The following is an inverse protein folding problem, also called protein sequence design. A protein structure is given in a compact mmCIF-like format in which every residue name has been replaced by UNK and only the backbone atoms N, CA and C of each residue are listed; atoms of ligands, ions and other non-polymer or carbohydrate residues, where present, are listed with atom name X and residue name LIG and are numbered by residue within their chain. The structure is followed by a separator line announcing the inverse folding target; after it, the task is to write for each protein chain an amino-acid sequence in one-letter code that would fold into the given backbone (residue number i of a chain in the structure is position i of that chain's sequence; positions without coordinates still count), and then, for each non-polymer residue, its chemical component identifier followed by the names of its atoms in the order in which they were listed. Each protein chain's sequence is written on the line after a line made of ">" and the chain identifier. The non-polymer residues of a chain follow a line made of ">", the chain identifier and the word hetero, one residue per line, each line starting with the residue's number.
data_IF_615268567343
#
_entry.id   IF_615268567343
#
_cell.length_a   1.000
_cell.length_b   1.000
_cell.length_c   1.000
_cell.angle_alpha   90.00
_cell.angle_beta   90.00
_cell.angle_gamma   90.00
#
_symmetry.space_group_name_H-M   'P 1'
#
loop_
_entity.id
_entity.type
_entity.pdbx_description
1 polymer ?
#
# COMPACT_ATOMS: atom_id res chain seq x y z
N UNK A 1 -8.60 13.38 -7.27
CA UNK A 1 -8.39 13.47 -6.08
C UNK A 1 -7.92 11.92 -6.04
N UNK A 2 -6.15 11.60 -5.61
CA UNK A 2 -5.69 10.65 -5.36
C UNK A 2 -5.50 9.66 -3.57
N UNK A 3 -5.86 8.89 -3.54
CA UNK A 3 -5.51 8.33 -2.14
C UNK A 3 -4.30 7.72 -2.37
N UNK A 4 -3.38 7.79 -0.89
CA UNK A 4 -2.18 6.79 -0.98
C UNK A 4 -2.60 6.02 0.78
N UNK A 5 -2.82 4.54 0.59
CA UNK A 5 -3.19 4.21 1.70
C UNK A 5 -1.72 3.54 2.68
N UNK A 6 -1.47 3.35 3.51
CA UNK A 6 -0.94 2.63 4.40
C UNK A 6 0.48 3.92 4.56
N UNK A 7 0.27 4.97 4.38
CA UNK A 7 1.06 6.17 3.69
C UNK A 7 1.98 7.08 5.00
N UNK A 8 2.02 6.03 6.42
CA UNK A 8 2.63 6.33 7.18
C UNK A 8 3.97 5.28 7.12
N UNK A 9 4.05 4.18 6.23
CA UNK A 9 4.86 3.47 5.65
C UNK A 9 6.18 3.42 4.62
N UNK A 10 7.36 3.42 5.13
CA UNK A 10 8.09 3.66 3.79
C UNK A 10 7.47 4.00 2.57
N UNK A 11 7.11 2.87 1.30
CA UNK A 11 6.77 3.14 0.10
C UNK A 11 5.40 4.44 0.18
N UNK A 12 4.37 4.48 1.49
CA UNK A 12 3.43 5.43 0.93
C UNK A 12 4.02 6.73 1.57
N UNK A 13 4.75 6.97 2.02
CA UNK A 13 5.62 8.34 2.10
C UNK A 13 6.48 8.57 0.97
N UNK A 14 6.68 7.41 0.02
CA UNK A 14 7.63 8.32 -0.79
C UNK A 14 6.84 8.01 -2.01
N UNK A 15 5.79 7.60 -2.27
CA UNK A 15 4.53 7.51 -2.55
C UNK A 15 4.26 8.72 -3.22
N UNK A 16 3.92 9.56 -2.01
CA UNK A 16 3.28 11.01 -1.67
C UNK A 16 4.42 11.81 -1.90
N UNK A 17 5.35 11.78 -1.77
CA UNK A 17 6.86 12.90 -2.33
C UNK A 17 6.83 13.16 -3.62
N UNK A 18 6.92 11.88 -4.34
CA UNK A 18 6.74 11.51 -5.92
C UNK A 18 5.27 12.21 -6.56
N UNK A 19 4.21 12.01 -5.94
CA UNK A 19 3.35 12.59 -6.43
C UNK A 19 3.43 13.89 -6.36
N UNK A 20 3.57 14.91 -4.52
CA UNK A 20 4.04 16.50 -4.86
C UNK A 20 4.92 16.89 -5.66
N UNK A 21 5.66 16.46 -6.13
CA UNK A 21 7.14 16.38 -6.60
C UNK A 21 6.62 16.72 -8.42
N UNK A 22 5.87 15.41 -9.11
CA UNK A 22 6.15 15.31 -9.82
C UNK A 22 4.29 16.30 -10.77
N UNK A 23 3.41 16.14 -9.81
CA UNK A 23 2.11 16.33 -9.70
C UNK A 23 1.43 17.33 -8.74
N UNK A 24 1.84 18.42 -8.51
CA UNK A 24 1.74 19.61 -7.28
C UNK A 24 0.05 20.04 -7.12
N UNK A 25 -0.51 19.95 -8.74
CA UNK A 25 -1.82 20.77 -8.55
C UNK A 25 -2.45 19.28 -8.11
N UNK A 26 -2.11 18.10 -7.97
CA UNK A 26 -3.12 17.18 -7.81
C UNK A 26 -3.61 16.96 -6.09
N UNK A 27 -4.76 16.94 -6.10
CA UNK A 27 -5.02 16.50 -4.52
C UNK A 27 -4.67 15.38 -3.90
N UNK A 28 -4.01 14.80 -2.64
CA UNK A 28 -3.85 13.74 -2.00
C UNK A 28 -4.22 13.73 -1.17
N UNK A 29 -4.59 12.50 -0.55
CA UNK A 29 -5.05 11.82 0.88
C UNK A 29 -4.24 10.59 1.09
N UNK A 30 -3.63 11.14 2.31
CA UNK A 30 -2.67 10.03 2.68
C UNK A 30 -3.93 9.30 3.81
N UNK A 31 -4.15 8.09 3.65
CA UNK A 31 -4.98 7.26 4.62
C UNK A 31 -4.33 6.26 5.28
N UNK A 32 -3.99 6.66 6.66
CA UNK A 32 -3.32 6.21 7.77
C UNK A 32 -4.12 5.74 8.80
N UNK A 33 -3.62 4.50 9.96
CA UNK A 33 -4.52 4.24 10.97
C UNK A 33 -4.21 5.09 12.26
N UNK A 34 -3.06 6.11 12.38
CA UNK A 34 -3.17 6.71 13.12
C UNK A 34 -2.82 8.40 12.40
N UNK A 35 -3.61 9.27 12.19
CA UNK A 35 -3.26 10.39 11.24
C UNK A 35 -2.10 11.51 12.24
N UNK A 36 -1.54 10.94 13.68
CA UNK A 36 -0.48 11.56 14.56
C UNK A 36 0.52 11.35 13.65
N UNK A 37 1.44 9.93 12.73
CA UNK A 37 2.03 9.52 12.46
C UNK A 37 2.68 10.82 11.05
N UNK A 38 1.49 11.23 10.36
CA UNK A 38 2.10 12.48 9.02
C UNK A 38 1.88 13.49 9.64
N UNK A 39 1.57 14.13 11.25
CA UNK A 39 1.38 15.28 10.92
C UNK A 39 2.55 16.08 10.31
N UNK A 40 1.91 17.22 9.67
CA UNK A 40 3.09 18.44 9.35
C UNK A 40 3.43 18.30 8.05
N UNK A 41 2.37 17.10 7.12
CA UNK A 41 3.20 16.54 5.91
C UNK A 41 2.73 17.53 4.43
N UNK A 42 2.96 18.33 4.14
CA UNK A 42 2.50 19.40 3.58
C UNK A 42 1.56 18.99 2.32
N UNK A 43 0.73 19.70 1.84
CA UNK A 43 -0.27 19.74 0.92
C UNK A 43 -1.14 18.82 0.56
N UNK A 44 -1.34 17.56 1.76
CA UNK A 44 -1.57 16.24 2.00
C UNK A 44 -2.92 16.21 2.85
N UNK A 45 -4.01 15.76 2.66
CA UNK A 45 -4.93 15.81 3.23
C UNK A 45 -5.08 14.23 4.20
N UNK A 46 -4.98 14.17 5.38
CA UNK A 46 -4.66 12.85 6.22
C UNK A 46 -5.94 12.75 6.68
N UNK A 47 -5.94 11.58 6.57
CA UNK A 47 -7.34 10.76 6.82
C UNK A 47 -6.66 9.55 7.38
N UNK A 48 -7.85 9.29 8.95
CA UNK A 48 -8.00 7.91 9.59
C UNK A 48 -8.63 6.72 8.22
N UNK A 49 -8.19 5.68 8.19
CA UNK A 49 -8.53 4.90 7.42
C UNK A 49 -7.58 3.01 7.81
N UNK A 50 -8.30 2.23 8.82
CA UNK A 50 -7.59 0.73 8.60
C UNK A 50 -8.07 -0.54 8.19
N UNK A 51 -7.40 -0.87 7.33
CA UNK A 51 -7.25 -2.12 6.35
C UNK A 51 -8.92 -3.34 7.60
N UNK A 52 -8.44 -3.24 8.40
CA UNK A 52 -9.44 -4.17 9.83
C UNK A 52 -10.71 -3.35 9.94
N UNK A 53 -10.97 -2.48 9.31
CA UNK A 53 -12.45 -1.60 9.85
C UNK A 53 -12.71 -1.15 8.19
N UNK A 54 -13.39 -1.83 8.28
CA UNK A 54 -14.24 -1.23 6.65
C UNK A 54 -15.04 -0.04 6.17
N UNK A 55 -15.43 0.29 7.23
CA UNK A 55 -16.53 1.77 7.07
C UNK A 55 -15.24 2.88 7.41
N UNK A 56 -14.37 2.87 8.62
CA UNK A 56 -13.18 3.21 8.54
C UNK A 56 -12.60 3.57 6.86
N UNK A 57 -12.48 2.87 6.05
CA UNK A 57 -11.46 2.93 4.65
C UNK A 57 -12.53 3.68 3.84
N UNK A 58 -13.67 3.15 4.17
CA UNK A 58 -14.91 3.73 3.07
C UNK A 58 -14.99 5.21 3.32
N UNK A 59 -14.84 5.91 4.19
CA UNK A 59 -14.83 7.20 4.81
C UNK A 59 -13.76 7.74 4.33
N UNK A 60 -12.64 7.17 4.73
CA UNK A 60 -11.60 7.93 4.33
C UNK A 60 -11.21 7.68 2.87
N UNK A 61 -12.02 7.49 2.12
CA UNK A 61 -11.88 7.17 0.55
C UNK A 61 -13.06 8.01 -0.25
N UNK A 62 -13.69 8.91 0.74
CA UNK A 62 -15.01 9.75 0.28
C UNK A 62 -14.42 10.64 -0.76
N UNK A 63 -15.06 10.80 -1.86
CA UNK A 63 -14.07 12.07 -2.64
C UNK A 63 -13.08 11.51 -4.08
N UNK A 64 -12.90 10.24 -3.30
CA UNK A 64 -11.06 10.15 -4.54
C UNK A 64 -11.40 8.94 -4.97
N UNK A 65 -11.06 9.33 -6.76
CA UNK A 65 -10.98 9.09 -7.86
C UNK A 65 -10.21 7.68 -8.03
N UNK A 66 -8.53 7.92 -7.50
CA UNK A 66 -7.75 6.51 -7.78
C UNK A 66 -7.19 6.54 -6.00
N UNK A 67 -6.87 5.32 -6.05
CA UNK A 67 -5.97 4.87 -4.97
C UNK A 67 -4.74 3.78 -5.15
N UNK A 68 -3.82 4.16 -4.54
CA UNK A 68 -2.48 3.27 -4.36
C UNK A 68 -3.01 2.62 -3.39
N UNK A 69 -3.02 1.49 -3.34
CA UNK A 69 -3.45 0.37 -2.23
C UNK A 69 -2.10 -0.37 -1.96
N UNK A 70 -0.94 0.20 -1.05
CA UNK A 70 -0.18 -0.18 -0.46
C UNK A 70 0.03 -1.77 0.30
N UNK A 71 0.40 -2.80 -0.04
CA UNK A 71 0.11 -4.01 0.46
C UNK A 71 0.37 -4.05 1.93
N UNK A 72 -0.84 -4.58 2.64
CA UNK A 72 -0.44 -4.84 4.54
C UNK A 72 0.63 -5.91 5.00
N UNK A 73 1.78 -5.22 6.06
CA UNK A 73 2.47 -6.11 6.26
C UNK A 73 2.04 -7.31 7.23
N UNK A 74 2.60 -8.52 6.85
CA UNK A 74 2.39 -9.73 7.45
C UNK A 74 2.80 -9.98 8.40
N UNK A 75 2.64 -8.85 9.28
CA UNK A 75 2.36 -8.98 11.32
C UNK A 75 1.55 -8.79 12.06
N UNK A 76 1.40 -10.24 13.06
CA UNK A 76 0.38 -9.92 13.61
C UNK A 76 -0.71 -11.42 13.67
N UNK A 77 -0.75 -12.02 12.64
CA UNK A 77 -1.65 -13.09 12.39
C UNK A 77 -2.76 -12.78 11.51
N UNK A 78 -2.61 -11.36 11.46
CA UNK A 78 -4.02 -11.09 10.76
C UNK A 78 -4.13 -11.41 8.83
N UNK A 79 -5.04 -11.96 8.43
CA UNK A 79 -5.32 -12.40 7.61
C UNK A 79 -5.14 -11.17 6.65
N UNK A 80 -3.83 -11.19 5.76
CA UNK A 80 -4.19 -10.40 5.05
C UNK A 80 -4.70 -10.31 3.87
N UNK A 81 -5.18 -11.19 3.26
CA UNK A 81 -6.31 -11.34 2.48
C UNK A 81 -7.15 -10.83 2.58
N UNK A 82 -7.65 -11.21 4.08
CA UNK A 82 -9.43 -10.14 4.25
C UNK A 82 -8.74 -8.27 4.71
N UNK A 83 -8.06 -8.50 4.93
CA UNK A 83 -7.44 -6.77 5.01
C UNK A 83 -7.17 -6.51 3.76
N UNK A 84 -6.39 -6.69 2.86
CA UNK A 84 -6.48 -6.47 1.14
C UNK A 84 -7.82 -6.30 0.51
N UNK A 85 -8.81 -7.37 0.68
CA UNK A 85 -10.18 -7.78 0.69
C UNK A 85 -11.00 -6.28 1.02
N UNK A 86 -11.29 -5.84 2.48
CA UNK A 86 -11.85 -4.80 2.91
C UNK A 86 -11.98 -3.48 2.29
N UNK A 87 -10.01 -3.58 2.06
CA UNK A 87 -9.74 -1.89 1.41
C UNK A 87 -10.17 -2.47 -0.62
N UNK A 88 -10.10 -2.90 -0.99
CA UNK A 88 -11.18 -3.41 -2.24
C UNK A 88 -12.58 -2.89 -2.08
N UNK A 89 -13.49 -3.74 -1.38
CA UNK A 89 -13.95 -3.07 -0.95
C UNK A 89 -14.28 -2.09 -0.63
N UNK A 90 -13.90 -1.30 0.10
CA UNK A 90 -14.05 0.13 0.47
C UNK A 90 -13.89 0.97 -0.60
N UNK A 91 -13.25 0.68 -1.60
CA UNK A 91 -12.69 1.43 -3.01
C UNK A 91 -13.77 1.64 -4.15
N UNK A 92 -14.90 0.41 -4.21
CA UNK A 92 -15.91 -0.08 -4.47
C UNK A 92 -16.98 1.27 -4.01
N UNK A 93 -17.26 0.78 -3.04
CA UNK A 93 -18.40 1.32 -2.03
C UNK A 93 -17.97 2.95 -1.67
N UNK A 94 -16.80 3.60 -1.74
CA UNK A 94 -16.50 4.84 -1.90
C UNK A 94 -16.80 5.50 -3.48
N UNK A 95 -16.61 4.96 -4.97
CA UNK A 95 -16.92 5.14 -5.96
C UNK A 95 -15.17 5.42 -6.44
N UNK A 96 -14.31 4.64 -5.49
CA UNK A 96 -12.92 4.79 -6.66
C UNK A 96 -13.21 4.38 -7.72
N UNK A 97 -12.93 4.76 -8.74
CA UNK A 97 -12.55 4.64 -10.12
C UNK A 97 -11.57 3.40 -10.53
N UNK A 98 -10.16 3.89 -10.11
CA UNK A 98 -9.10 3.22 -10.48
C UNK A 98 -8.42 3.10 -9.29
N UNK A 99 -7.53 1.14 -9.36
CA UNK A 99 -6.70 1.11 -8.36
C UNK A 99 -5.81 0.54 -8.82
N UNK A 100 -4.12 1.06 -7.81
CA UNK A 100 -2.95 0.87 -8.56
C UNK A 100 -2.55 0.30 -7.06
N UNK A 101 -2.43 -1.20 -7.03
CA UNK A 101 -2.04 -2.27 -6.10
C UNK A 101 -0.49 -2.73 -6.40
N UNK A 102 -0.22 -2.36 -5.44
CA UNK A 102 1.35 -2.69 -4.71
C UNK A 102 1.71 -4.12 -4.64
N UNK A 103 1.79 -4.91 -5.73
CA UNK A 103 2.31 -6.75 -5.48
C UNK A 103 3.48 -6.72 -5.32
N UNK A 104 3.96 -8.04 -5.91
CA UNK A 104 5.30 -8.64 -5.72
C UNK A 104 5.84 -9.51 -6.90
N UNK A 105 7.35 -9.34 -7.38
CA UNK A 105 7.79 -9.38 -8.54
C UNK A 105 7.73 -11.22 -7.95
N UNK A 106 7.78 -12.44 -9.03
CA UNK A 106 7.78 -13.27 -9.34
C UNK A 106 6.39 -14.29 -10.04
N UNK A 107 6.45 -15.51 -10.53
CA UNK A 107 5.25 -15.79 -11.05
C UNK A 107 4.19 -16.68 -10.76
N UNK A 108 4.54 -16.95 -9.08
CA UNK A 108 3.63 -17.90 -8.19
C UNK A 108 4.11 -19.16 -8.03
N UNK A 109 4.99 -19.95 -8.60
CA UNK A 109 5.05 -20.87 -8.50
C UNK A 109 6.40 -21.33 -7.64
N UNK A 110 7.36 -19.79 -7.07
CA UNK A 110 8.46 -20.27 -6.02
C UNK A 110 7.85 -20.44 -4.44
N UNK A 111 7.14 -22.04 -4.92
CA UNK A 111 6.99 -22.48 -3.39
C UNK A 111 7.74 -23.04 -1.95
N UNK A 112 9.31 -23.44 -2.42
CA UNK A 112 10.05 -23.55 -1.56
C UNK A 112 11.15 -22.25 -1.09
N UNK A 113 10.48 -21.09 -1.60
CA UNK A 113 10.99 -19.55 -1.05
C UNK A 113 10.78 -19.25 0.41
N UNK A 114 11.42 -18.78 0.93
CA UNK A 114 10.37 -18.17 2.53
C UNK A 114 9.72 -17.10 2.10
N UNK A 115 9.58 -16.56 0.80
CA UNK A 115 8.81 -15.64 0.14
C UNK A 115 7.23 -16.21 -0.41
N UNK A 116 7.20 -17.32 -0.77
CA UNK A 116 6.19 -18.01 -1.06
C UNK A 116 4.73 -17.56 -0.36
N UNK A 117 4.42 -17.63 0.40
CA UNK A 117 3.33 -17.16 1.31
C UNK A 117 3.05 -15.88 1.24
N UNK A 118 4.19 -14.82 1.27
CA UNK A 118 3.65 -13.30 0.81
C UNK A 118 3.19 -13.67 -0.72
N UNK A 119 4.07 -14.36 -1.72
CA UNK A 119 3.66 -14.11 -3.55
C UNK A 119 2.14 -14.69 -3.56
N UNK A 120 1.81 -15.81 -2.30
CA UNK A 120 0.47 -16.33 -2.50
C UNK A 120 -0.66 -15.73 -1.91
N UNK A 121 -0.35 -14.41 -1.04
CA UNK A 121 -1.36 -13.64 -0.52
C UNK A 121 -1.66 -12.14 -1.70
N UNK A 122 -0.41 -12.06 -2.49
CA UNK A 122 -0.39 -11.33 -3.38
C UNK A 122 -0.67 -11.20 -4.70
N UNK A 123 -1.12 -12.72 -5.30
CA UNK A 123 -1.68 -13.30 -6.14
C UNK A 123 -3.26 -13.53 -5.95
N UNK A 124 -3.31 -13.99 -4.59
CA UNK A 124 -4.66 -14.22 -4.16
C UNK A 124 -5.41 -12.54 -4.60
N UNK A 125 -4.53 -11.50 -3.94
CA UNK A 125 -5.31 -10.22 -3.81
C UNK A 125 -5.37 -9.28 -5.56
N UNK A 126 -4.62 -10.13 -6.58
CA UNK A 126 -4.54 -9.72 -7.56
C UNK A 126 -5.74 -9.84 -8.44
N UNK A 127 -6.13 -11.63 -8.38
CA UNK A 127 -7.29 -12.42 -8.70
C UNK A 127 -8.58 -11.10 -8.43
N UNK A 128 -8.49 -11.27 -6.69
CA UNK A 128 -9.65 -10.13 -6.20
C UNK A 128 -9.88 -9.04 -6.69
N UNK A 129 -8.51 -8.26 -7.02
CA UNK A 129 -9.08 -6.99 -7.82
C UNK A 129 -9.54 -7.10 -9.39
N UNK A 130 -9.08 -8.48 -9.96
CA UNK A 130 -9.33 -8.33 -11.35
C UNK A 130 -10.74 -8.79 -11.56
N UNK A 131 -10.83 -9.39 -10.44
CA UNK A 131 -12.67 -9.86 -10.62
C UNK A 131 -13.61 -8.58 -10.58
N UNK A 132 -13.22 -7.72 -9.95
CA UNK A 132 -14.12 -6.34 -9.73
C UNK A 132 -14.61 -5.69 -10.84
N UNK A 133 -15.05 -4.51 -11.39
CA UNK A 133 -15.78 -3.85 -11.37
C UNK A 133 -14.55 -2.62 -11.93
N UNK A 134 -13.93 -2.31 -11.31
CA UNK A 134 -12.71 -1.45 -11.05
C UNK A 134 -11.80 -1.29 -11.98
N UNK A 135 -10.80 -0.27 -12.68
CA UNK A 135 -10.01 -0.01 -13.33
C UNK A 135 -9.03 -0.50 -12.63
N UNK A 136 -7.40 -1.63 -12.87
CA UNK A 136 -6.64 -1.99 -11.90
C UNK A 136 -5.49 -1.66 -12.45
N UNK A 137 -4.43 -1.50 -12.15
CA UNK A 137 -3.32 -1.76 -12.28
C UNK A 137 -2.24 -2.58 -11.44
N UNK A 138 -1.73 -3.76 -11.50
CA UNK A 138 -0.87 -4.24 -10.52
C UNK A 138 0.68 -3.68 -10.59
N UNK A 139 1.05 -3.03 -10.02
CA UNK A 139 2.62 -2.97 -10.05
C UNK A 139 3.59 -4.37 -9.02
N UNK A 140 3.85 -5.09 -9.35
CA UNK A 140 4.88 -6.45 -9.13
C UNK A 140 6.30 -5.61 -8.79
N UNK A 141 6.51 -5.61 -7.51
CA UNK A 141 7.84 -4.59 -7.46
C UNK A 141 8.55 -5.77 -6.97
N UNK A 142 10.20 -4.94 -7.07
CA UNK A 142 11.03 -6.34 -6.47
C UNK A 142 11.59 -5.68 -4.86
N UNK A 143 12.25 -6.69 -4.88
CA UNK A 143 13.17 -5.95 -3.59
C UNK A 143 13.25 -4.55 -3.12
N UNK A 144 12.93 -3.52 -2.24
CA UNK A 144 13.74 -2.32 -2.41
C UNK A 144 15.07 -2.41 -1.93
N UNK A 145 15.81 -1.87 -2.36
CA UNK A 145 17.10 -1.46 -2.49
C UNK A 145 17.51 -0.77 -1.38
N UNK A 146 16.58 0.27 -0.38
CA UNK A 146 16.76 0.91 0.79
C UNK A 146 16.93 0.36 1.99
N UNK A 147 16.21 -0.92 1.75
CA UNK A 147 16.33 -2.14 2.79
C UNK A 147 17.67 -2.36 3.17
N UNK A 148 18.76 -3.06 1.77
CA UNK A 148 19.69 -3.61 1.88
C UNK A 148 20.87 -2.31 2.01
N UNK A 149 20.52 -1.41 1.44
CA UNK A 149 21.39 -0.46 1.98
C UNK A 149 21.28 0.04 3.53
N UNK A 150 20.10 0.01 4.35
CA UNK A 150 20.10 0.50 5.79
C UNK A 150 20.53 -0.80 6.10
N UNK A 151 20.78 -2.14 5.76
CA UNK A 151 20.93 -3.53 6.73
C UNK A 151 22.70 -3.45 6.23
N UNK A 152 23.48 -3.09 4.79
CA UNK A 152 24.53 -3.05 4.79
C UNK A 152 25.26 -1.64 5.90
N UNK A 153 24.75 -0.28 5.78
CA UNK A 153 25.16 0.22 6.93
C UNK A 153 25.43 -0.19 8.36
N UNK A 154 24.15 -0.64 8.80
CA UNK A 154 23.93 -1.49 10.09
C UNK A 154 25.05 -2.50 10.51
N UNK A 155 25.61 -2.99 9.13
CA UNK A 155 26.48 -4.42 8.95
C UNK A 155 28.13 -3.55 9.63
N UNK A 156 28.56 -2.64 8.46
CA UNK A 156 29.62 -2.04 8.81
C UNK A 156 29.64 -1.08 10.06
N UNK A 157 28.77 -1.22 10.84
CA UNK A 157 28.68 0.04 11.81
C UNK A 157 28.87 -1.17 12.85
N UNK A 158 28.76 -2.59 12.86
CA UNK A 158 29.01 -3.76 13.46
C UNK A 158 30.49 -4.49 13.24
N UNK A 159 30.68 -3.52 12.34
CA UNK A 159 32.21 -4.25 12.04
C UNK A 159 31.66 -6.08 11.18
N UNK A 160 30.74 -6.37 10.50
CA UNK A 160 30.72 -7.90 10.16
C UNK A 160 30.93 -7.60 8.78
N UNK A 161 31.54 -7.62 8.23
CA UNK A 161 32.67 -7.54 6.97
C UNK A 161 34.20 -7.95 6.66
#
# INVERSE_FOLDING_TARGET
>A
MIAVTAASGRLGRATLRELAAQFPALPRVAVVRDPARLAGMAGVEVRRGDYGDLDSMVEALRGVTAMVLVSAPAIGGSDRITLHRNAIEAARRAGVRRVVYTSVIGNGTELRTPFAATQAVNRQTEADLMATDLEWIVARNGFYLDIDVEHMRKANERGWY
#
